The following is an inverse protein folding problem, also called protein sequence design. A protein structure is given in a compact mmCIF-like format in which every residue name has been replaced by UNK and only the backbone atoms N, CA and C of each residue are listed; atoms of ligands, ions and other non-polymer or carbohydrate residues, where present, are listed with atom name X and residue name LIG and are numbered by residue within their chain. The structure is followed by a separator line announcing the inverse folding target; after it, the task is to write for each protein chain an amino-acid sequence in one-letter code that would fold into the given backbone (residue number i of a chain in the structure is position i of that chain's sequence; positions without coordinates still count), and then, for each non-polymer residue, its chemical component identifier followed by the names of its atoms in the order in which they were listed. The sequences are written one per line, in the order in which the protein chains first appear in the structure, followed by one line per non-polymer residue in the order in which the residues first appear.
data_IF_305387993428
#
_entry.id   IF_305387993428
#
_cell.length_a   1.000
_cell.length_b   1.000
_cell.length_c   1.000
_cell.angle_alpha   90.00
_cell.angle_beta   90.00
_cell.angle_gamma   90.00
#
_symmetry.space_group_name_H-M   'P 1'
#
loop_
_entity.id
_entity.type
_entity.pdbx_description
1 polymer ?
#
# COMPACT_ATOMS: atom_id res chain seq x y z
N UNK A 1 -14.39 -7.73 0.73
CA UNK A 1 -13.18 -8.16 1.15
C UNK A 1 -13.12 -9.57 0.30
N UNK A 2 -14.34 -10.32 -0.24
CA UNK A 2 -14.65 -11.33 -0.82
C UNK A 2 -13.30 -11.42 -2.59
N UNK A 3 -12.90 -10.32 -2.96
CA UNK A 3 -11.84 -10.04 -3.97
C UNK A 3 -10.62 -10.49 -3.61
N UNK A 4 -10.12 -9.98 -2.35
CA UNK A 4 -8.74 -10.48 -1.57
C UNK A 4 -8.89 -12.22 -1.03
N UNK A 5 -10.25 -12.56 -0.77
CA UNK A 5 -10.64 -14.31 -0.53
C UNK A 5 -10.47 -14.93 -1.39
N UNK A 6 -10.59 -14.22 -2.66
CA UNK A 6 -11.00 -15.13 -4.01
C UNK A 6 -9.45 -14.71 -4.99
N UNK A 7 -8.10 -14.45 -4.00
CA UNK A 7 -6.66 -14.31 -4.47
C UNK A 7 -6.40 -12.91 -5.09
N UNK A 8 -7.47 -12.01 -5.20
CA UNK A 8 -7.00 -10.43 -6.00
C UNK A 8 -6.18 -9.65 -5.47
N UNK A 9 -4.73 -9.58 -5.72
CA UNK A 9 -3.88 -8.58 -4.93
C UNK A 9 -4.98 -7.29 -5.26
N UNK A 10 -4.50 -6.57 -3.69
CA UNK A 10 -4.88 -5.03 -3.51
C UNK A 10 -3.75 -4.29 -3.28
N UNK A 11 -3.78 -3.35 -4.43
CA UNK A 11 -3.00 -2.11 -4.10
C UNK A 11 -3.15 -0.64 -3.91
N UNK A 12 -2.88 -0.22 -3.02
CA UNK A 12 -3.29 0.99 -2.89
C UNK A 12 -2.03 1.95 -2.57
N UNK A 13 -2.74 3.92 -2.89
CA UNK A 13 -1.63 4.44 -3.04
C UNK A 13 -1.27 5.27 -1.96
N UNK A 14 -0.06 5.73 -2.32
CA UNK A 14 0.52 6.56 -0.91
C UNK A 14 -0.19 7.23 -0.39
N UNK A 15 -0.45 8.38 -1.48
CA UNK A 15 -0.83 9.47 -1.19
C UNK A 15 -2.22 9.29 -0.29
N UNK A 16 -2.65 8.39 -0.59
CA UNK A 16 -4.09 8.11 0.26
C UNK A 16 -3.98 7.58 1.94
N UNK A 17 -2.38 6.96 1.99
CA UNK A 17 -1.84 6.99 3.45
C UNK A 17 -1.45 7.97 4.36
N UNK A 18 -0.70 9.36 3.31
CA UNK A 18 -0.12 10.20 3.83
C UNK A 18 -1.67 11.44 4.06
N UNK A 19 -2.55 11.26 3.47
CA UNK A 19 -3.75 11.97 3.80
C UNK A 19 -3.99 13.36 2.03
N UNK A 20 -3.21 13.18 1.37
CA UNK A 20 -3.17 14.35 0.05
C UNK A 20 -4.53 13.92 -0.48
N UNK A 21 -4.97 12.36 -0.86
CA UNK A 21 -6.57 12.67 -1.45
C UNK A 21 -7.76 12.86 -0.19
N UNK A 22 -7.50 13.63 0.50
CA UNK A 22 -8.73 13.83 1.78
C UNK A 22 -8.82 12.93 3.01
N UNK A 23 -9.57 13.43 4.05
CA UNK A 23 -9.42 12.42 5.63
C UNK A 23 -10.39 11.14 5.22
N UNK A 24 -11.17 11.04 4.07
CA UNK A 24 -12.21 10.16 3.91
C UNK A 24 -11.37 9.14 3.23
N UNK A 25 -10.51 9.19 2.44
CA UNK A 25 -9.65 8.57 1.34
C UNK A 25 -8.39 7.41 2.70
N UNK A 26 -7.81 8.26 3.24
CA UNK A 26 -7.03 8.08 4.64
C UNK A 26 -7.73 7.35 5.99
N UNK A 27 -8.69 7.14 5.77
CA UNK A 27 -9.60 6.60 6.65
C UNK A 27 -9.98 5.33 6.28
N UNK A 28 -10.39 5.15 4.86
CA UNK A 28 -10.17 4.10 4.20
C UNK A 28 -8.83 2.83 4.22
N UNK A 29 -8.01 3.86 3.64
CA UNK A 29 -7.15 2.69 3.09
C UNK A 29 -6.09 2.43 4.70
N UNK A 30 -6.34 3.49 5.72
CA UNK A 30 -5.88 3.00 7.37
C UNK A 30 -6.62 1.26 7.99
N UNK A 31 -8.21 1.39 7.53
CA UNK A 31 -9.11 0.71 7.97
C UNK A 31 -8.41 -0.51 7.10
N UNK A 32 -8.07 -0.66 5.79
CA UNK A 32 -7.42 -1.79 5.12
C UNK A 32 -6.48 -2.18 5.06
N UNK A 33 -5.26 -1.50 5.39
CA UNK A 33 -4.18 -2.10 6.25
C UNK A 33 -4.61 -2.57 7.95
N UNK A 34 -5.04 -2.26 8.39
CA UNK A 34 -5.31 -2.94 9.89
C UNK A 34 -6.11 -3.94 9.61
N UNK A 35 -6.94 -4.39 8.57
CA UNK A 35 -7.38 -5.65 8.46
C UNK A 35 -7.32 -6.18 7.42
N UNK A 36 -5.53 -6.43 7.11
CA UNK A 36 -4.75 -6.91 6.47
C UNK A 36 -5.06 -7.31 4.66
N UNK A 37 -5.76 -6.39 4.13
CA UNK A 37 -6.21 -6.18 3.09
C UNK A 37 -5.26 -5.99 1.91
N UNK A 38 -4.66 -5.09 2.17
CA UNK A 38 -3.15 -4.38 1.21
C UNK A 38 -2.18 -5.55 1.17
N UNK A 39 -1.80 -5.32 0.17
CA UNK A 39 -0.47 -6.35 -0.31
C UNK A 39 0.48 -5.44 -0.64
N UNK A 40 0.30 -4.58 -1.40
CA UNK A 40 1.36 -3.43 -2.30
C UNK A 40 0.62 -1.79 -2.33
N UNK A 41 1.66 -1.49 -1.56
CA UNK A 41 1.49 0.28 -1.76
C UNK A 41 2.34 0.63 -2.57
N UNK A 42 1.77 1.67 -3.36
CA UNK A 42 2.79 1.99 -4.43
C UNK A 42 2.19 3.47 -4.92
N UNK A 43 3.55 4.83 -5.67
CA UNK A 43 2.86 6.00 -5.72
C UNK A 43 1.85 6.84 -5.93
N UNK A 44 1.50 5.68 -7.08
CA UNK A 44 0.72 6.28 -8.07
C UNK A 44 0.89 7.81 -8.60
N UNK A 45 2.03 8.40 -8.43
CA UNK A 45 2.79 9.66 -8.97
C UNK A 45 3.04 10.07 -10.43
N UNK A 46 2.43 11.13 -10.64
CA UNK A 46 2.07 12.20 -12.48
C UNK A 46 3.27 12.95 -12.26
N UNK A 47 3.74 13.43 -11.22
CA UNK A 47 4.39 14.34 -11.53
C UNK A 47 5.40 14.89 -10.30
N UNK A 48 6.25 15.98 -9.81
CA UNK A 48 6.53 16.02 -8.82
C UNK A 48 5.83 17.08 -8.04
N UNK A 49 4.53 17.85 -8.50
CA UNK A 49 4.37 18.79 -7.83
C UNK A 49 2.96 18.62 -7.45
N UNK A 50 1.86 17.57 -8.36
CA UNK A 50 0.80 17.42 -8.33
C UNK A 50 0.45 16.23 -7.33
N UNK A 51 0.77 15.13 -8.57
CA UNK A 51 1.27 13.97 -7.50
C UNK A 51 2.73 13.19 -7.26
N UNK A 52 2.72 13.66 -6.38
CA UNK A 52 4.40 13.35 -6.16
C UNK A 52 4.45 12.30 -5.42
N UNK A 53 5.60 11.28 -5.62
CA UNK A 53 6.60 9.82 -5.25
C UNK A 53 6.44 10.25 -3.78
N UNK A 54 5.44 9.92 -3.14
CA UNK A 54 5.44 9.98 -1.41
C UNK A 54 5.80 8.69 -0.73
N UNK A 55 6.01 7.92 -1.78
CA UNK A 55 6.25 6.38 -0.93
C UNK A 55 6.87 6.10 0.13
N UNK A 56 8.11 7.29 0.90
CA UNK A 56 8.93 6.78 1.57
C UNK A 56 7.93 7.39 3.17
N UNK A 57 7.54 8.25 2.90
CA UNK A 57 6.60 9.30 3.71
C UNK A 57 5.13 7.82 4.24
N UNK A 58 4.43 7.08 2.96
CA UNK A 58 3.89 6.26 3.25
C UNK A 58 4.58 4.92 4.17
N UNK A 59 5.44 4.72 3.72
CA UNK A 59 6.46 3.26 4.67
C UNK A 59 6.80 4.18 5.84
N UNK A 60 6.82 4.69 6.30
CA UNK A 60 7.06 5.65 7.90
C UNK A 60 5.73 5.11 8.60
N UNK A 61 4.35 5.87 8.09
CA UNK A 61 3.23 5.74 8.61
C UNK A 61 2.95 4.12 8.84
N UNK A 62 3.47 3.02 7.84
CA UNK A 62 3.07 2.09 7.78
C UNK A 62 4.19 1.20 8.71
N UNK A 63 4.59 1.87 8.91
CA UNK A 63 6.19 0.89 9.65
C UNK A 63 5.45 0.96 11.04
N UNK A 64 5.04 2.35 11.55
CA UNK A 64 4.82 2.99 12.35
C UNK A 64 3.50 2.11 13.01
N UNK A 65 2.50 1.61 12.02
CA UNK A 65 1.32 0.70 12.95
C UNK A 65 1.38 -0.52 12.68
N UNK A 66 1.91 -0.79 11.85
CA UNK A 66 2.09 -2.73 11.27
C UNK A 66 3.72 -3.10 11.59
N UNK A 67 4.52 -2.72 12.03
CA UNK A 67 6.25 -2.86 12.09
C UNK A 67 6.57 -2.57 10.84
N UNK A 68 7.87 -2.72 10.68
CA UNK A 68 8.75 -2.51 9.66
C UNK A 68 9.06 -3.96 9.00
N UNK A 69 9.03 -4.55 9.26
CA UNK A 69 9.06 -6.14 8.45
C UNK A 69 7.73 -5.96 7.15
N UNK A 70 6.63 -5.46 7.80
CA UNK A 70 4.59 -5.74 7.14
C UNK A 70 5.12 -4.96 6.45
N UNK A 71 5.31 -3.45 6.51
CA UNK A 71 5.41 -2.20 5.55
C UNK A 71 6.49 -2.34 4.37
N UNK A 72 7.95 -3.05 4.82
CA UNK A 72 8.51 -3.17 3.56
C UNK A 72 8.21 -4.48 3.12
N UNK A 73 7.71 -5.32 3.16
CA UNK A 73 7.06 -5.96 2.13
C UNK A 73 5.81 -5.82 1.07
N UNK A 74 4.98 -4.67 1.50
CA UNK A 74 4.02 -4.23 1.22
C UNK A 74 5.18 -3.35 0.01
N UNK A 75 5.89 -2.84 -0.17
CA UNK A 75 6.56 -1.77 -0.75
C UNK A 75 7.77 -2.35 -1.57
N UNK A 76 8.06 -3.45 -1.50
CA UNK A 76 9.37 -3.98 -2.14
C UNK A 76 9.44 -5.45 -2.67
N UNK A 77 8.60 -6.77 -1.49
CA UNK A 77 9.01 -8.09 -1.91
C UNK A 77 7.52 -8.16 -2.48
N UNK A 78 6.72 -7.77 -2.20
CA UNK A 78 5.62 -7.73 -3.21
C UNK A 78 5.37 -7.85 -4.25
N UNK A 79 5.63 -6.21 -4.54
CA UNK A 79 5.87 -6.06 -5.87
C UNK A 79 7.03 -6.32 -6.59
N UNK A 80 8.05 -6.87 -6.27
CA UNK A 80 9.22 -7.95 -6.52
C UNK A 80 8.69 -9.42 -7.04
N UNK A 81 7.76 -10.04 -6.14
CA UNK A 81 6.59 -11.51 -6.51
C UNK A 81 6.02 -10.84 -7.57
N UNK A 82 5.35 -9.75 -8.12
CA UNK A 82 4.83 -9.58 -8.81
C UNK A 82 5.00 -9.33 -10.43
N UNK A 83 6.66 -9.05 -10.79
CA UNK A 83 7.64 -8.31 -11.23
C UNK A 83 8.59 -9.90 -11.84
N UNK A 84 8.79 -10.73 -10.58
CA UNK A 84 8.99 -12.47 -11.26
C UNK A 84 8.47 -13.47 -11.53
N UNK A 85 6.96 -13.13 -11.39
CA UNK A 85 5.49 -13.96 -11.57
C UNK A 85 5.31 -14.56 -10.81
N UNK A 86 5.76 -14.33 -9.56
CA UNK A 86 5.96 -15.21 -8.12
C UNK A 86 4.22 -15.30 -7.27
N UNK A 87 3.98 -16.41 -7.22
CA UNK A 87 2.27 -16.32 -6.52
C UNK A 87 2.55 -15.53 -4.85
N UNK A 88 1.22 -14.51 -4.95
CA UNK A 88 1.46 -14.34 -3.65
C UNK A 88 0.44 -15.85 -2.83
N UNK A 89 1.20 -16.21 -2.15
CA UNK A 89 0.98 -17.57 -1.03
C UNK A 89 0.66 -16.79 -0.39
N UNK A 90 -0.61 -16.58 0.83
CA UNK A 90 -1.03 -15.98 1.77
C UNK A 90 -0.54 -16.83 2.82
#
# INVERSE_FOLDING_TARGET
MRFVELGAILQVTAQSIVGNFGRASKKCVLWMLRNSLVHVIASDAHSPIGRPPVLSHALKVVSAMLGEDSARKMVLDHPKMILEGIPFVS
#
